data_IF_217578629457
#
_entry.id   IF_217578629457
#
_cell.length_a   1.000
_cell.length_b   1.000
_cell.length_c   1.000
_cell.angle_alpha   90.00
_cell.angle_beta   90.00
_cell.angle_gamma   90.00
#
_symmetry.space_group_name_H-M   'P 1'
#
loop_
_entity.id
_entity.type
_entity.pdbx_description
1 polymer ?
#
# COMPACT_ATOMS: atom_id res chain seq x y z
N UNK A 1 -8.26 13.52 10.32
CA UNK A 1 -8.03 12.03 10.67
C UNK A 1 -6.51 11.77 9.67
N UNK A 2 -5.04 12.13 10.31
CA UNK A 2 -4.00 12.41 9.56
C UNK A 2 -3.77 10.60 8.59
N UNK A 3 -3.88 11.45 7.66
CA UNK A 3 -3.46 9.94 6.06
C UNK A 3 -2.26 9.98 6.62
N UNK A 4 -1.80 8.41 7.17
CA UNK A 4 -0.38 8.33 6.06
C UNK A 4 -0.41 7.52 5.24
N UNK A 5 0.14 8.46 3.83
CA UNK A 5 0.54 8.18 2.91
C UNK A 5 2.21 7.11 2.77
N UNK A 6 2.13 5.97 2.43
CA UNK A 6 3.08 5.35 2.29
C UNK A 6 3.73 4.61 1.12
N UNK A 7 4.83 4.37 0.59
CA UNK A 7 4.84 3.53 -0.62
C UNK A 7 4.91 2.47 -0.33
N UNK A 8 4.23 2.14 -1.14
CA UNK A 8 4.32 0.58 -0.96
C UNK A 8 4.40 -0.25 -2.45
N UNK A 9 5.28 -1.40 -2.88
CA UNK A 9 5.90 -2.18 -3.85
C UNK A 9 4.82 -3.51 -3.99
N UNK A 10 4.03 -3.44 -5.44
CA UNK A 10 3.48 -4.92 -5.53
C UNK A 10 4.42 -6.08 -5.23
N UNK A 11 4.29 -7.18 -4.73
CA UNK A 11 4.70 -8.03 -4.74
C UNK A 11 4.81 -9.37 -5.81
N UNK A 12 3.78 -8.68 -6.83
CA UNK A 12 3.61 -9.82 -7.96
C UNK A 12 5.07 -9.58 -8.68
N UNK A 13 5.41 -10.46 -9.36
CA UNK A 13 7.17 -10.66 -10.08
C UNK A 13 6.96 -10.02 -11.54
N UNK A 14 5.70 -9.74 -12.09
CA UNK A 14 5.51 -9.57 -13.31
C UNK A 14 5.05 -8.09 -13.34
N UNK A 15 4.32 -7.30 -11.94
CA UNK A 15 3.91 -6.15 -11.96
C UNK A 15 5.38 -5.45 -11.57
N UNK A 16 5.51 -5.38 -9.72
CA UNK A 16 6.78 -5.02 -9.16
C UNK A 16 6.79 -3.72 -9.13
N UNK A 17 6.05 -2.97 -9.44
CA UNK A 17 5.43 -1.01 -9.49
C UNK A 17 5.39 -0.77 -8.12
N UNK A 18 5.67 0.09 -7.99
CA UNK A 18 5.10 0.92 -6.72
C UNK A 18 3.90 1.64 -6.74
N UNK A 19 3.17 1.60 -5.64
CA UNK A 19 2.00 2.70 -5.28
C UNK A 19 1.70 3.38 -4.26
N UNK A 20 1.10 4.18 -3.99
CA UNK A 20 0.26 4.77 -2.75
C UNK A 20 -0.43 4.08 -2.13
N UNK A 21 -0.46 3.79 -0.57
CA UNK A 21 -1.44 3.75 0.20
C UNK A 21 -1.78 4.14 1.27
N UNK A 22 -2.86 4.81 1.79
CA UNK A 22 -3.64 5.44 2.43
C UNK A 22 -4.25 4.79 3.39
N UNK A 23 -3.56 4.56 4.24
CA UNK A 23 -3.89 4.45 5.70
C UNK A 23 -5.15 4.97 6.30
N UNK A 24 -6.13 4.26 6.71
CA UNK A 24 -7.23 5.40 7.09
C UNK A 24 -7.57 4.23 8.70
N UNK A 25 -7.34 4.89 9.77
CA UNK A 25 -7.91 4.34 11.00
C UNK A 25 -9.05 4.01 11.58
N UNK A 26 -10.53 3.69 10.78
CA UNK A 26 -11.60 3.47 11.23
C UNK A 26 -11.81 3.10 12.46
N UNK A 27 -11.79 4.16 13.58
CA UNK A 27 -12.37 3.67 14.78
C UNK A 27 -13.68 3.07 15.30
N UNK A 28 -14.21 2.31 13.78
CA UNK A 28 -15.52 1.07 13.73
C UNK A 28 -14.99 0.36 14.48
N UNK A 29 -15.70 0.04 15.67
CA UNK A 29 -16.16 -0.99 16.17
C UNK A 29 -16.65 -2.01 15.36
N UNK A 30 -17.13 -2.23 14.24
CA UNK A 30 -17.77 -2.86 12.99
C UNK A 30 -16.79 -4.09 12.96
N UNK A 31 -16.76 -5.47 12.31
CA UNK A 31 -16.67 -6.28 11.81
C UNK A 31 -16.08 -6.00 10.28
N UNK A 32 -15.35 -5.43 10.00
CA UNK A 32 -15.54 -5.14 8.32
C UNK A 32 -14.82 -5.88 7.61
N UNK A 33 -15.11 -6.85 7.18
CA UNK A 33 -13.90 -7.57 5.86
C UNK A 33 -12.58 -7.34 5.87
N UNK A 34 -11.30 -7.93 5.88
CA UNK A 34 -10.47 -8.09 6.27
C UNK A 34 -9.80 -6.69 5.38
N UNK A 35 -8.91 -6.12 5.90
CA UNK A 35 -8.37 -5.03 5.47
C UNK A 35 -7.18 -5.25 4.17
N UNK A 36 -7.87 -5.49 2.83
CA UNK A 36 -7.13 -5.76 1.48
C UNK A 36 -6.33 -4.33 1.48
N UNK A 37 -5.27 -4.47 0.73
CA UNK A 37 -4.33 -3.38 -0.36
C UNK A 37 -4.60 -4.20 -1.31
N UNK A 38 -4.83 -3.51 -2.30
CA UNK A 38 -4.67 -3.98 -3.89
C UNK A 38 -3.96 -3.36 -4.79
N UNK A 39 -3.20 -4.11 -5.54
CA UNK A 39 -1.98 -3.08 -6.49
C UNK A 39 -3.24 -2.73 -7.67
N UNK A 40 -3.06 -1.21 -7.45
CA UNK A 40 -3.86 -0.56 -9.32
C UNK A 40 -3.66 -0.61 -10.10
N UNK A 41 -2.08 -1.67 -10.39
CA UNK A 41 -1.79 -2.24 -11.93
C UNK A 41 -2.27 -3.25 -12.22
N UNK A 42 -2.22 -4.35 -11.40
CA UNK A 42 -2.39 -6.03 -11.94
C UNK A 42 -3.06 -6.19 -10.94
N UNK A 43 -4.21 -5.82 -9.84
CA UNK A 43 -5.04 -6.58 -9.29
C UNK A 43 -4.78 -7.04 -8.34
N UNK A 44 -3.61 -7.47 -7.90
CA UNK A 44 -3.13 -8.54 -6.71
C UNK A 44 -2.89 -7.65 -5.38
N UNK A 45 -3.81 -8.72 -4.89
CA UNK A 45 -3.89 -8.40 -2.95
C UNK A 45 -3.36 -9.19 -2.34
N UNK A 46 -3.34 -8.09 -0.79
CA UNK A 46 -2.87 -9.28 0.09
C UNK A 46 -3.42 -8.31 1.27
N UNK A 47 -4.12 -9.44 2.20
CA UNK A 47 -4.66 -9.15 3.52
C UNK A 47 -3.75 -7.94 4.17
N UNK A 48 -3.89 -7.19 5.29
CA UNK A 48 -3.89 -6.19 6.07
C UNK A 48 -4.70 -5.94 7.14
N UNK A 49 -4.96 -4.77 8.43
CA UNK A 49 -5.16 -5.52 9.22
C UNK A 49 -7.12 -5.04 8.85
N UNK A 50 -7.62 -5.85 9.81
CA UNK A 50 -9.15 -6.01 9.61
C UNK A 50 -9.86 -4.25 9.98
N UNK A 51 -9.09 -3.88 11.34
CA UNK A 51 -9.48 -2.91 11.60
C UNK A 51 -9.05 -1.17 10.74
N UNK A 52 -8.52 -1.72 9.86
CA UNK A 52 -8.09 -0.55 8.98
C UNK A 52 -8.63 -0.40 7.54
N UNK A 53 -9.11 1.01 7.26
CA UNK A 53 -8.85 0.94 5.40
C UNK A 53 -8.37 1.64 5.08
N UNK A 54 -8.29 0.90 3.90
CA UNK A 54 -6.45 0.69 2.98
C UNK A 54 -7.15 1.59 1.46
N UNK A 55 -6.68 2.68 1.28
CA UNK A 55 -6.76 3.11 -0.54
C UNK A 55 -5.72 3.05 -1.13
N UNK A 56 -5.42 2.78 -2.30
CA UNK A 56 -4.37 2.63 -2.92
C UNK A 56 -4.81 3.57 -4.12
N UNK A 57 -3.29 4.02 -4.38
CA UNK A 57 -3.16 5.06 -5.71
C UNK A 57 -2.12 4.92 -6.58
N UNK A 58 -2.48 4.66 -7.91
CA UNK A 58 -1.13 4.86 -8.39
C UNK A 58 -0.37 5.33 -9.10
N UNK A 59 1.32 5.51 -8.44
CA UNK A 59 2.24 6.68 -8.49
C UNK A 59 2.00 6.87 -9.87
N UNK A 60 2.45 8.76 -10.41
CA UNK A 60 2.48 8.72 -11.54
C UNK A 60 3.88 8.59 -11.92
N UNK A 61 3.81 8.60 -13.50
CA UNK A 61 5.18 7.79 -13.73
C UNK A 61 6.53 8.59 -13.57
N UNK A 62 6.69 9.83 -13.24
CA UNK A 62 6.94 10.29 -12.50
C UNK A 62 7.59 10.42 -11.07
N UNK A 63 6.98 10.28 -10.45
CA UNK A 63 7.40 9.35 -8.84
C UNK A 63 7.42 7.75 -9.18
N UNK A 64 7.06 6.98 -9.97
CA UNK A 64 7.39 5.89 -10.04
C UNK A 64 9.08 5.31 -10.47
N UNK A 65 9.07 6.88 -11.60
CA UNK A 65 10.79 6.34 -11.40
C UNK A 65 11.65 6.95 -10.45
N UNK A 66 11.37 7.70 -9.17
CA UNK A 66 12.11 7.59 -8.44
C UNK A 66 12.05 6.89 -7.39
N UNK A 67 10.76 5.73 -7.04
CA UNK A 67 11.07 4.67 -6.07
C UNK A 67 11.25 3.56 -6.76
N UNK A 68 11.32 3.57 -7.91
CA UNK A 68 11.77 2.14 -8.60
C UNK A 68 13.22 2.35 -8.91
N UNK A 69 13.94 3.01 -8.38
CA UNK A 69 15.45 3.03 -8.67
C UNK A 69 15.97 2.83 -6.65
N UNK A 70 14.82 2.19 -5.99
CA UNK A 70 14.91 2.22 -4.33
C UNK A 70 14.23 0.66 -4.21
N UNK A 71 14.79 -0.42 -4.62
CA UNK A 71 15.01 -1.68 -3.71
C UNK A 71 15.27 -1.98 -2.24
N UNK A 72 14.21 -1.90 -1.86
CA UNK A 72 14.03 -2.19 -0.49
C UNK A 72 14.96 -1.85 0.32
N UNK A 73 14.67 -0.57 0.85
CA UNK A 73 15.44 -0.31 2.71
C UNK A 73 14.38 -0.90 3.41
N UNK A 74 13.79 -2.12 4.02
CA UNK A 74 13.58 -2.87 4.97
C UNK A 74 14.25 -1.47 6.32
N UNK A 75 13.02 -1.01 7.18
CA UNK A 75 13.63 -0.57 8.27
C UNK A 75 14.14 -1.95 9.16
N UNK A 76 15.18 -2.04 9.49
CA UNK A 76 15.43 -2.74 10.84
C UNK A 76 14.53 -1.76 12.05
N UNK A 77 14.11 -2.61 12.57
CA UNK A 77 13.53 -2.02 14.20
C UNK A 77 14.33 -2.30 14.80
N UNK A 78 14.79 -0.96 15.45
CA UNK A 78 16.06 -0.99 16.88
C UNK A 78 15.51 0.16 17.30
#
# INVERSE_FOLDING_TARGET
MPQHRTPYFCKDPACGRPFQVNRFDAGMSCPAPAGTIACPHCGWTTSADPDTLYFTHAFSEEEEAILCGRPGKGRPAS
#
